data_IF_037643177452
#
_entry.id   IF_037643177452
#
_cell.length_a   1.000
_cell.length_b   1.000
_cell.length_c   1.000
_cell.angle_alpha   90.00
_cell.angle_beta   90.00
_cell.angle_gamma   90.00
#
_symmetry.space_group_name_H-M   'P 1'
#
loop_
_entity.id
_entity.type
_entity.pdbx_description
1 polymer ?
#
# COMPACT_ATOMS: atom_id res chain seq x y z
N UNK A 1 -11.24 20.79 21.19
CA UNK A 1 -11.01 19.55 20.80
C UNK A 1 -12.18 18.74 19.92
N UNK A 2 -11.27 18.64 18.91
CA UNK A 2 -12.55 18.16 17.79
C UNK A 2 -13.00 16.94 17.65
N UNK A 3 -14.62 16.80 17.64
CA UNK A 3 -15.67 15.86 17.56
C UNK A 3 -15.40 15.05 16.86
N UNK A 4 -14.08 14.92 16.30
CA UNK A 4 -14.01 13.59 14.89
C UNK A 4 -12.93 12.25 15.80
N UNK A 5 -12.71 12.72 16.90
CA UNK A 5 -12.01 12.03 17.75
C UNK A 5 -12.87 10.85 18.55
N UNK A 6 -13.95 11.03 18.63
CA UNK A 6 -14.54 10.53 20.03
C UNK A 6 -15.30 8.88 19.35
N UNK A 7 -15.08 9.03 17.94
CA UNK A 7 -15.64 7.29 17.62
C UNK A 7 -14.61 6.76 16.70
N UNK A 8 -13.33 7.39 16.27
CA UNK A 8 -12.44 6.68 15.59
C UNK A 8 -12.50 4.96 15.86
N UNK A 9 -12.30 4.32 15.51
CA UNK A 9 -12.12 2.79 15.20
C UNK A 9 -10.83 2.28 14.54
N UNK A 10 -9.35 2.58 15.45
CA UNK A 10 -8.44 2.18 15.00
C UNK A 10 -8.09 1.16 13.55
N UNK A 11 -7.93 1.23 12.09
CA UNK A 11 -7.71 0.17 11.35
C UNK A 11 -7.04 -0.80 12.11
N UNK A 12 -7.77 -2.04 11.90
CA UNK A 12 -7.12 -3.40 12.16
C UNK A 12 -6.61 -4.44 10.55
N UNK A 13 -5.52 -5.04 10.71
CA UNK A 13 -5.40 -6.23 9.90
C UNK A 13 -5.32 -7.40 10.69
N UNK A 14 -5.80 -8.32 10.65
CA UNK A 14 -6.23 -9.45 11.08
C UNK A 14 -5.29 -10.84 10.06
N UNK A 15 -5.03 -11.69 10.65
CA UNK A 15 -4.45 -12.51 9.49
C UNK A 15 -5.21 -14.32 10.19
N UNK A 16 -5.95 -14.50 9.51
CA UNK A 16 -6.34 -15.88 10.08
C UNK A 16 -6.18 -17.16 9.33
N UNK A 17 -6.63 -18.57 9.89
CA UNK A 17 -5.99 -19.84 9.69
C UNK A 17 -7.75 -19.95 9.08
N UNK A 18 -7.44 -20.97 7.93
CA UNK A 18 -9.11 -21.55 7.39
C UNK A 18 -9.22 -22.63 8.36
N UNK A 19 -8.19 -23.53 9.17
CA UNK A 19 -8.15 -24.44 9.98
C UNK A 19 -8.72 -24.58 11.21
N UNK A 20 -8.51 -22.88 11.38
CA UNK A 20 -8.79 -22.36 12.89
C UNK A 20 -9.00 -20.73 12.46
N UNK A 21 -10.73 -20.72 12.42
CA UNK A 21 -11.14 -19.30 12.52
C UNK A 21 -11.59 -18.37 13.40
N UNK A 22 -11.67 -19.71 14.61
CA UNK A 22 -12.48 -18.84 15.78
C UNK A 22 -11.65 -17.57 16.41
N UNK A 23 -10.18 -17.47 16.18
CA UNK A 23 -9.29 -16.68 16.46
C UNK A 23 -8.58 -16.14 15.61
N UNK A 24 -7.93 -15.07 15.22
CA UNK A 24 -6.88 -14.56 14.30
C UNK A 24 -5.63 -15.12 15.70
N UNK A 25 -5.14 -15.59 13.76
CA UNK A 25 -3.66 -15.80 14.16
C UNK A 25 -2.78 -14.88 14.34
N UNK A 26 -3.05 -13.85 14.05
CA UNK A 26 -2.23 -12.63 15.17
C UNK A 26 -2.79 -11.29 14.25
N UNK A 27 -3.12 -10.42 14.97
CA UNK A 27 -3.28 -9.09 14.34
C UNK A 27 -2.71 -7.84 14.03
N UNK A 28 -2.65 -6.78 13.56
CA UNK A 28 -2.16 -5.54 13.58
C UNK A 28 -2.54 -4.24 13.60
N UNK A 29 -2.62 -3.14 14.66
CA UNK A 29 -3.33 -2.62 15.06
C UNK A 29 -2.80 -1.16 14.25
N UNK A 30 -3.50 -0.17 13.70
CA UNK A 30 -3.41 1.17 13.40
C UNK A 30 -3.10 0.50 11.21
N UNK A 31 -2.68 -0.54 11.13
CA UNK A 31 -2.38 -0.95 9.79
C UNK A 31 -3.61 -0.78 8.96
N UNK A 32 -3.30 -0.55 7.45
CA UNK A 32 -3.88 -0.46 6.27
C UNK A 32 -3.66 -1.15 5.03
N UNK A 33 -4.25 -1.36 4.04
CA UNK A 33 -4.29 -1.81 2.59
C UNK A 33 -3.09 -2.65 2.98
N UNK A 34 -3.26 -3.78 3.49
CA UNK A 34 -2.29 -5.24 3.65
C UNK A 34 -2.63 -5.92 2.20
N UNK A 35 -1.48 -6.29 1.93
CA UNK A 35 -1.16 -6.91 0.37
C UNK A 35 -0.55 -8.61 0.82
N UNK A 36 -0.74 -9.35 0.49
CA UNK A 36 0.25 -10.67 0.36
C UNK A 36 1.36 -10.72 -0.71
N UNK A 37 2.22 -10.97 -0.44
CA UNK A 37 3.48 -10.98 -1.99
C UNK A 37 2.76 -12.41 -2.67
N UNK A 38 3.18 -12.43 -4.15
CA UNK A 38 2.81 -13.75 -5.24
C UNK A 38 3.30 -14.81 -4.11
N UNK A 39 4.71 -15.25 -3.30
CA UNK A 39 4.87 -16.59 -2.44
C UNK A 39 4.00 -16.87 -1.54
N UNK A 40 2.98 -15.68 -0.91
CA UNK A 40 2.06 -16.24 0.23
C UNK A 40 2.89 -16.33 1.15
N UNK A 41 4.14 -15.92 1.35
CA UNK A 41 4.97 -15.95 2.48
C UNK A 41 5.15 -14.69 3.47
N UNK A 42 4.94 -13.60 2.86
CA UNK A 42 4.74 -12.48 3.25
C UNK A 42 3.53 -11.43 3.49
N UNK A 43 3.41 -10.66 4.22
CA UNK A 43 2.83 -9.34 3.91
C UNK A 43 3.23 -7.96 3.91
N UNK A 44 2.28 -7.33 3.51
CA UNK A 44 2.92 -5.76 3.19
C UNK A 44 1.73 -5.00 3.64
N UNK A 45 1.80 -4.18 4.27
CA UNK A 45 0.72 -3.51 5.10
C UNK A 45 1.51 -1.51 4.97
N UNK A 46 0.24 -0.61 5.61
CA UNK A 46 0.64 0.84 5.56
C UNK A 46 0.00 1.17 7.09
N UNK A 47 1.37 2.09 7.81
CA UNK A 47 0.46 2.38 8.72
C UNK A 47 -0.36 3.72 8.69
N UNK A 48 -1.67 3.56 9.80
CA UNK A 48 -2.21 5.11 9.15
C UNK A 48 -1.29 5.99 9.86
N UNK A 49 -1.98 7.38 8.76
CA UNK A 49 -0.86 8.46 9.59
C UNK A 49 -1.35 9.30 11.05
N UNK A 50 -2.55 8.59 11.44
CA UNK A 50 -3.14 9.03 12.63
C UNK A 50 -2.69 8.50 14.11
N UNK A 51 -1.15 7.93 14.03
CA UNK A 51 -0.62 7.65 15.06
C UNK A 51 -0.03 8.51 15.70
N UNK A 52 -0.23 8.50 16.90
CA UNK A 52 0.42 9.83 17.61
C UNK A 52 2.35 9.66 17.94
N UNK A 53 2.52 10.74 17.51
CA UNK A 53 4.25 11.11 17.17
C UNK A 53 5.41 10.45 18.50
N UNK A 54 4.73 10.48 19.05
CA UNK A 54 5.31 9.58 20.38
C UNK A 54 5.00 8.29 20.94
N UNK A 55 4.80 7.41 20.22
CA UNK A 55 4.85 6.14 20.20
C UNK A 55 6.42 5.66 19.80
N UNK A 56 7.45 5.22 20.39
CA UNK A 56 8.61 4.91 19.73
C UNK A 56 8.66 3.59 19.00
N UNK A 57 7.77 2.59 18.85
CA UNK A 57 7.17 1.58 18.82
C UNK A 57 6.31 1.37 17.29
N UNK A 58 5.46 2.80 17.34
CA UNK A 58 4.99 2.46 15.84
C UNK A 58 5.59 2.52 14.71
N UNK A 59 4.92 1.72 13.69
CA UNK A 59 5.60 1.59 12.33
C UNK A 59 5.06 2.88 12.17
N UNK A 60 5.67 3.64 10.96
CA UNK A 60 5.51 5.22 10.59
C UNK A 60 5.51 4.90 9.12
N UNK A 61 4.92 3.92 8.49
CA UNK A 61 4.96 3.94 7.01
C UNK A 61 4.28 2.76 6.48
N UNK A 62 5.76 1.94 5.44
CA UNK A 62 5.60 0.69 5.13
C UNK A 62 6.12 -0.32 6.13
N UNK A 63 5.61 -1.38 6.57
CA UNK A 63 6.11 -2.88 6.95
C UNK A 63 5.97 -3.76 6.22
N UNK A 64 6.70 -4.37 5.96
CA UNK A 64 6.67 -6.12 5.67
C UNK A 64 6.59 -6.97 7.00
N UNK A 65 5.60 -8.02 7.10
CA UNK A 65 5.46 -9.10 8.24
C UNK A 65 5.82 -10.34 7.50
N UNK A 66 6.48 -11.33 7.53
CA UNK A 66 6.15 -12.73 7.91
C UNK A 66 4.96 -13.27 8.27
N UNK A 67 4.25 -13.96 7.71
CA UNK A 67 3.18 -14.40 7.44
C UNK A 67 2.82 -15.81 8.66
N UNK A 68 4.11 -16.60 8.92
CA UNK A 68 3.91 -17.54 10.25
C UNK A 68 4.44 -16.57 11.63
N UNK A 69 5.38 -15.69 11.61
CA UNK A 69 6.25 -15.57 13.01
C UNK A 69 5.53 -14.05 13.23
N UNK A 70 4.63 -13.31 12.60
CA UNK A 70 4.32 -11.95 12.51
C UNK A 70 5.31 -10.91 12.55
N UNK A 71 6.77 -11.88 12.47
CA UNK A 71 7.84 -10.38 12.45
C UNK A 71 8.13 -9.73 11.77
N UNK A 72 8.19 -8.27 11.89
CA UNK A 72 7.85 -6.81 11.18
C UNK A 72 9.26 -6.76 10.26
N UNK A 73 9.86 -6.49 9.30
CA UNK A 73 10.75 -5.39 8.95
C UNK A 73 10.14 -4.00 8.65
N UNK A 74 10.94 -2.95 9.02
CA UNK A 74 10.11 -1.57 8.55
C UNK A 74 11.31 -1.10 7.63
N UNK A 75 11.12 -1.48 6.35
CA UNK A 75 12.13 -0.63 4.96
C UNK A 75 11.95 0.86 4.99
N UNK A 76 11.05 1.40 5.97
CA UNK A 76 11.38 2.64 6.04
C UNK A 76 12.15 3.31 7.08
N UNK A 77 12.72 2.07 8.04
CA UNK A 77 13.93 3.13 8.78
C UNK A 77 14.58 3.50 8.62
N UNK A 78 14.52 4.66 8.61
CA UNK A 78 16.29 5.45 8.45
C UNK A 78 16.11 6.04 7.08
N UNK A 79 15.06 6.11 6.12
CA UNK A 79 15.26 6.34 4.83
C UNK A 79 14.88 7.82 4.34
N UNK A 80 14.88 8.22 3.46
CA UNK A 80 14.20 9.62 2.75
C UNK A 80 12.37 9.63 3.15
N UNK A 81 11.54 10.77 3.16
CA UNK A 81 10.27 10.42 3.54
C UNK A 81 9.95 10.51 2.56
N UNK A 82 8.93 9.91 2.27
CA UNK A 82 7.99 9.66 1.12
C UNK A 82 7.22 10.51 0.52
N UNK A 83 6.03 10.33 -0.45
CA UNK A 83 5.66 11.41 -0.71
C UNK A 83 4.06 11.69 -0.08
N UNK A 84 4.29 11.32 0.62
CA UNK A 84 3.00 11.91 1.65
C UNK A 84 1.64 11.73 1.01
N UNK A 85 1.02 10.89 0.30
CA UNK A 85 -0.19 10.35 -0.30
C UNK A 85 -1.20 10.22 0.94
N UNK A 86 -0.84 9.91 2.11
CA UNK A 86 -1.60 9.45 3.21
C UNK A 86 -2.48 8.21 2.28
N UNK A 87 -3.55 8.58 3.14
CA UNK A 87 -4.43 7.36 2.80
C UNK A 87 -4.78 7.04 1.34
N UNK A 88 -4.26 7.77 0.55
CA UNK A 88 -4.44 8.01 -0.86
C UNK A 88 -3.48 6.91 -1.73
N UNK A 89 -2.61 6.05 -0.69
CA UNK A 89 -1.48 5.59 -1.20
C UNK A 89 -2.25 4.05 -0.75
N UNK A 90 -0.90 3.04 -0.98
CA UNK A 90 -0.87 1.59 -1.35
C UNK A 90 0.06 1.32 -0.96
N UNK A 91 -0.05 0.04 -0.53
CA UNK A 91 1.59 -0.86 -0.98
C UNK A 91 1.20 -2.04 -2.32
N UNK A 92 2.09 -2.14 -2.79
CA UNK A 92 1.95 -3.79 -3.41
C UNK A 92 3.75 -4.22 -3.86
N UNK A 93 3.62 -5.71 -3.87
CA UNK A 93 4.86 -6.24 -3.75
C UNK A 93 4.77 -6.44 -5.71
N UNK A 94 5.99 -6.21 -6.39
CA UNK A 94 6.16 -6.40 -7.66
C UNK A 94 5.99 -8.17 -8.35
N UNK A 95 5.91 -8.75 -9.42
CA UNK A 95 5.51 -10.02 -9.88
C UNK A 95 6.13 -11.01 -9.65
N UNK A 96 7.52 -10.12 -8.51
CA UNK A 96 8.60 -11.33 -8.47
C UNK A 96 9.42 -11.33 -7.35
N UNK A 97 8.21 -10.67 -6.61
CA UNK A 97 8.58 -10.26 -4.94
C UNK A 97 9.94 -9.80 -4.69
N UNK A 98 10.48 -8.75 -5.77
CA UNK A 98 11.77 -8.65 -5.54
C UNK A 98 11.89 -6.83 -4.96
N UNK A 99 10.53 -6.10 -5.65
CA UNK A 99 10.35 -4.93 -4.98
C UNK A 99 9.06 -4.69 -4.43
N UNK A 100 9.07 -3.46 -3.63
CA UNK A 100 7.83 -3.33 -3.25
C UNK A 100 7.47 -1.91 -3.56
N UNK A 101 6.50 -1.80 -3.87
CA UNK A 101 5.93 -0.14 -3.81
C UNK A 101 4.74 0.23 -2.88
N UNK A 102 5.61 1.75 -2.42
CA UNK A 102 4.72 2.11 -1.42
C UNK A 102 5.40 3.69 -1.04
N UNK A 103 3.78 4.63 -1.11
CA UNK A 103 3.79 6.10 -1.18
C UNK A 103 4.94 6.79 -2.43
N UNK A 104 5.05 6.07 -3.11
CA UNK A 104 5.91 6.28 -4.57
C UNK A 104 7.17 6.34 -4.61
N UNK A 105 7.47 5.15 -3.34
CA UNK A 105 8.64 4.74 -3.04
C UNK A 105 8.59 3.38 -3.52
N UNK A 106 10.14 3.33 -4.27
CA UNK A 106 10.37 1.36 -4.92
C UNK A 106 11.12 1.11 -3.96
N UNK A 107 11.30 0.05 -3.18
CA UNK A 107 12.51 -0.28 -2.37
C UNK A 107 12.36 -1.93 -2.78
N UNK A 108 13.81 -1.98 -2.38
CA UNK A 108 14.32 -3.61 -2.87
C UNK A 108 13.71 -4.18 -1.63
N UNK A 109 13.82 -5.63 -1.60
CA UNK A 109 12.78 -6.73 -0.46
C UNK A 109 14.26 -7.04 0.31
N UNK A 110 14.85 -7.31 -0.39
CA UNK A 110 15.90 -8.25 0.63
C UNK A 110 17.13 -7.69 1.24
N UNK A 111 17.28 -6.52 0.51
CA UNK A 111 18.26 -5.10 1.34
C UNK A 111 17.45 -4.31 2.14
N UNK A 112 16.10 -4.40 1.60
CA UNK A 112 15.56 -2.63 2.44
C UNK A 112 16.07 -1.78 1.94
N UNK A 113 16.33 -1.43 1.09
CA UNK A 113 17.23 -0.17 0.48
C UNK A 113 16.08 0.24 -0.53
N UNK A 114 15.84 1.90 -0.46
CA UNK A 114 15.50 2.64 -1.33
C UNK A 114 15.80 2.70 -2.77
N UNK A 115 15.45 1.86 -3.45
CA UNK A 115 15.78 1.96 -5.03
C UNK A 115 15.36 3.21 -5.81
N UNK A 116 14.28 3.72 -5.81
CA UNK A 116 13.63 5.11 -6.80
C UNK A 116 12.81 5.98 -5.99
N UNK A 117 12.25 7.08 -5.90
CA UNK A 117 11.35 7.88 -5.58
C UNK A 117 10.55 8.44 -6.87
N UNK A 118 9.42 8.12 -7.06
CA UNK A 118 8.90 8.52 -8.45
C UNK A 118 8.02 9.67 -8.51
N UNK A 119 8.32 10.83 -9.08
CA UNK A 119 7.68 12.17 -8.91
C UNK A 119 5.85 12.31 -8.86
N UNK A 120 5.82 12.98 -7.56
CA UNK A 120 4.50 13.01 -6.98
C UNK A 120 3.65 14.10 -8.75
N UNK A 121 3.05 13.18 -9.15
CA UNK A 121 1.98 13.90 -10.13
C UNK A 121 0.87 14.53 -10.03
N UNK A 122 0.03 13.31 -8.75
CA UNK A 122 -0.99 13.90 -8.09
C UNK A 122 -1.06 13.68 -6.69
N UNK A 123 -2.33 13.90 -6.21
CA UNK A 123 -2.73 13.69 -4.85
C UNK A 123 -2.97 12.29 -4.82
N UNK A 124 -3.03 11.42 -5.49
CA UNK A 124 -3.40 10.07 -5.36
C UNK A 124 -2.45 9.13 -5.32
N UNK A 125 -2.18 8.12 -4.81
CA UNK A 125 -0.68 7.23 -4.61
C UNK A 125 -0.45 6.22 -5.13
N UNK A 126 -1.92 5.64 -5.38
CA UNK A 126 -2.05 4.41 -5.63
C UNK A 126 -1.34 3.53 -6.89
N UNK A 127 -0.24 2.90 -6.38
CA UNK A 127 0.30 2.18 -6.97
C UNK A 127 0.07 0.77 -7.90
N UNK A 128 0.33 0.22 -8.66
CA UNK A 128 0.29 -1.17 -9.52
C UNK A 128 1.54 -1.64 -10.01
N UNK A 129 1.87 -2.71 -10.17
CA UNK A 129 2.75 -3.17 -10.74
C UNK A 129 2.20 -3.69 -11.96
N UNK A 130 3.15 -3.55 -13.45
CA UNK A 130 2.86 -4.73 -14.14
C UNK A 130 2.67 -5.87 -14.67
N UNK A 131 2.18 -6.72 -14.55
CA UNK A 131 2.52 -8.34 -14.70
C UNK A 131 3.54 -8.89 -15.33
N UNK A 132 3.86 -8.06 -16.36
CA UNK A 132 5.37 -7.96 -17.02
C UNK A 132 6.72 -7.77 -16.31
N UNK A 133 6.06 -6.86 -15.06
CA UNK A 133 7.38 -6.45 -14.16
C UNK A 133 8.45 -5.93 -14.43
N UNK A 134 7.97 -4.58 -16.33
CA UNK A 134 8.73 -3.98 -16.69
C UNK A 134 8.16 -2.75 -16.37
N UNK A 135 7.19 -2.38 -16.00
CA UNK A 135 6.29 -0.79 -15.89
C UNK A 135 5.40 -1.21 -14.52
N UNK A 136 5.40 0.23 -13.83
CA UNK A 136 4.79 0.47 -12.44
C UNK A 136 3.74 1.57 -13.10
N UNK A 137 2.45 1.55 -12.75
CA UNK A 137 0.93 2.71 -13.06
C UNK A 137 1.33 3.11 -11.39
N UNK A 138 1.26 4.52 -10.99
CA UNK A 138 0.92 5.06 -10.05
C UNK A 138 -0.32 6.48 -10.20
N UNK A 139 -1.74 5.92 -10.11
CA UNK A 139 -2.63 6.78 -10.23
C UNK A 139 -2.80 6.64 -11.31
N UNK A 140 -2.85 7.59 -12.55
CA UNK A 140 -2.76 7.78 -13.74
C UNK A 140 -1.31 7.69 -14.89
N UNK A 141 0.07 8.02 -13.93
CA UNK A 141 1.20 7.99 -14.66
C UNK A 141 2.09 6.35 -14.60
N UNK A 142 2.26 6.16 -15.95
CA UNK A 142 2.89 4.93 -16.19
C UNK A 142 4.29 5.23 -16.33
N UNK A 143 5.23 3.95 -15.51
CA UNK A 143 6.82 4.66 -15.42
C UNK A 143 7.43 2.96 -15.66
N UNK A 144 8.30 3.55 -16.50
CA UNK A 144 9.29 2.33 -16.78
C UNK A 144 10.38 1.93 -15.91
N UNK A 145 10.58 0.52 -15.33
CA UNK A 145 10.96 0.03 -14.30
C UNK A 145 12.94 0.16 -13.98
N UNK A 146 12.81 0.04 -15.29
CA UNK A 146 14.61 0.12 -15.79
C UNK A 146 14.91 1.25 -16.21
N UNK A 147 14.73 2.37 -16.17
CA UNK A 147 14.91 3.75 -16.49
C UNK A 147 14.66 4.88 -15.53
N UNK A 148 13.70 4.59 -15.08
CA UNK A 148 12.22 5.71 -13.94
C UNK A 148 12.11 6.53 -14.82
N UNK A 149 11.90 6.59 -15.86
CA UNK A 149 11.27 7.22 -16.56
C UNK A 149 9.52 7.44 -16.92
N UNK A 150 9.24 8.17 -16.83
CA UNK A 150 7.42 8.22 -17.67
C UNK A 150 7.55 7.87 -18.60
N UNK A 151 6.78 7.09 -19.44
CA UNK A 151 6.16 6.43 -20.07
C UNK A 151 5.13 7.43 -20.99
N UNK A 152 4.65 7.67 -20.27
CA UNK A 152 2.95 7.98 -20.85
C UNK A 152 1.92 8.27 -19.32
N UNK A 153 1.26 9.17 -19.12
CA UNK A 153 -0.13 9.62 -18.59
C UNK A 153 -1.29 8.90 -19.02
N UNK A 154 -2.12 7.98 -18.97
CA UNK A 154 -3.34 7.37 -18.91
C UNK A 154 -4.63 8.39 -18.12
N UNK A 155 -5.18 9.57 -18.72
CA UNK A 155 -6.36 10.07 -17.51
C UNK A 155 -7.45 9.16 -16.86
N UNK A 156 -7.75 8.05 -18.25
CA UNK A 156 -8.63 7.45 -18.10
C UNK A 156 -8.69 6.51 -16.67
N UNK A 157 -7.15 6.57 -16.15
CA UNK A 157 -6.69 5.67 -14.49
C UNK A 157 -6.82 6.73 -13.46
N UNK A 158 -7.21 7.86 -13.99
CA UNK A 158 -6.97 8.97 -12.43
C UNK A 158 -8.05 8.37 -11.50
N UNK A 159 -7.42 8.43 -10.25
CA UNK A 159 -8.47 8.50 -9.14
C UNK A 159 -9.08 6.82 -9.16
N UNK A 160 -8.71 6.10 -10.14
CA UNK A 160 -9.35 4.53 -9.87
C UNK A 160 -8.11 3.44 -9.14
N UNK A 161 -8.59 2.63 -8.99
CA UNK A 161 -8.28 1.14 -8.68
C UNK A 161 -7.97 0.19 -9.96
N UNK A 162 -6.67 -0.06 -9.94
CA UNK A 162 -6.79 -0.57 -11.24
C UNK A 162 -6.27 -2.20 -10.95
N UNK A 163 -6.90 -3.87 -11.69
CA UNK A 163 -6.68 -4.96 -11.22
C UNK A 163 -6.47 -5.64 -12.88
N UNK A 164 -5.08 -6.40 -12.99
CA UNK A 164 -4.77 -6.80 -13.85
C UNK A 164 -5.51 -8.59 -14.14
N UNK A 165 -5.65 -8.73 -15.29
CA UNK A 165 -6.01 -10.33 -15.47
C UNK A 165 -4.54 -11.07 -15.89
N UNK A 166 -4.75 -12.21 -14.54
CA UNK A 166 -3.39 -12.96 -14.57
C UNK A 166 -3.21 -13.86 -16.41
N UNK A 167 -4.23 -14.12 -16.59
CA UNK A 167 -4.36 -14.87 -17.80
C UNK A 167 -4.09 -14.72 -19.56
N UNK A 168 -4.29 -13.15 -19.30
CA UNK A 168 -4.54 -12.53 -20.46
C UNK A 168 -4.55 -10.79 -20.40
N UNK A 169 -3.80 -10.52 -21.79
CA UNK A 169 -3.57 -9.02 -21.37
C UNK A 169 -4.47 -7.76 -21.24
N UNK A 170 -5.05 -8.27 -20.04
CA UNK A 170 -6.36 -7.21 -20.19
C UNK A 170 -6.79 -6.40 -18.69
N UNK A 171 -6.72 -5.77 -18.37
CA UNK A 171 -6.87 -5.18 -16.83
C UNK A 171 -8.37 -4.56 -16.92
N UNK A 172 -8.91 -4.08 -15.83
CA UNK A 172 -10.31 -3.59 -15.33
C UNK A 172 -9.92 -2.47 -14.78
N UNK A 173 -10.60 -1.38 -14.14
CA UNK A 173 -10.74 0.09 -13.58
C UNK A 173 -11.86 0.43 -13.06
N UNK A 174 -11.88 0.99 -11.81
CA UNK A 174 -13.04 1.44 -11.07
C UNK A 174 -12.67 2.00 -10.00
N UNK A 175 -13.55 3.25 -10.02
CA UNK A 175 -13.69 4.01 -8.87
C UNK A 175 -13.76 3.31 -7.75
N UNK A 176 -13.68 3.21 -6.40
CA UNK A 176 -13.80 2.51 -4.96
C UNK A 176 -15.11 3.25 -4.84
N UNK A 177 -15.73 3.14 -4.24
CA UNK A 177 -17.32 3.60 -3.72
C UNK A 177 -16.89 4.54 -2.04
N UNK A 178 -17.15 5.71 -2.35
CA UNK A 178 -17.06 6.21 -1.13
C UNK A 178 -18.36 6.58 -0.79
N UNK A 179 -18.94 5.66 0.21
CA UNK A 179 -20.63 6.30 1.25
C UNK A 179 -20.23 7.73 1.55
N UNK A 180 -21.51 8.16 0.53
CA UNK A 180 -21.65 9.70 1.40
C UNK A 180 -21.73 10.12 2.57
N UNK A 181 -21.20 10.82 3.45
CA UNK A 181 -21.26 10.42 4.76
C UNK A 181 -22.80 11.17 5.08
N UNK A 182 -23.62 10.06 5.56
CA UNK A 182 -24.94 10.37 5.62
C UNK A 182 -24.94 12.22 6.33
N UNK A 183 -25.23 13.44 5.74
CA UNK A 183 -25.84 14.57 6.30
C UNK A 183 -26.67 14.16 7.61
N UNK A 184 -26.49 14.34 8.67
CA UNK A 184 -27.68 14.40 9.39
C UNK A 184 -28.63 15.88 9.11
N UNK A 185 -29.82 15.46 9.00
CA UNK A 185 -30.33 16.37 9.12
C UNK A 185 -29.87 17.25 10.79
N UNK A 186 -30.00 18.48 10.98
CA UNK A 186 -30.04 19.51 11.96
C UNK A 186 -30.66 19.49 12.79
#
# INVERSE_FOLDING_TARGET
MNARMANYVPSKVGLWSLNHMEQARWTLSSMRSPRFNHGGDRIVALACEDVDALEPTACRGTAMYDVQSAQFEDPSRGGEGGNTYGDSSNCSFSPWDTTLLSDGLLWDVRSTKLVHKFDKLSNVGYGVFNPSGNEVIINSAVWDLRTFKLLRVVPALESSRIQFCHTRPVMYVYSPFEPVAAVRPT
#
